data_IF_912206869520
#
_entry.id   IF_912206869520
#
_cell.length_a   1.000
_cell.length_b   1.000
_cell.length_c   1.000
_cell.angle_alpha   90.00
_cell.angle_beta   90.00
_cell.angle_gamma   90.00
#
_symmetry.space_group_name_H-M   'P 1'
#
loop_
_entity.id
_entity.type
_entity.pdbx_description
1 polymer ?
#
# COMPACT_ATOMS: atom_id res chain seq x y z
N UNK A 1 -11.92 -15.56 -1.16
CA UNK A 1 -11.01 -15.94 -2.29
C UNK A 1 -10.91 -17.72 -2.32
N UNK A 2 -11.89 -18.37 -3.59
CA UNK A 2 -11.19 -19.69 -3.11
C UNK A 2 -9.94 -19.63 -3.99
N UNK A 3 -9.50 -19.04 -4.98
CA UNK A 3 -8.30 -19.08 -5.73
C UNK A 3 -7.55 -17.56 -5.78
N UNK A 4 -6.82 -17.15 -4.70
CA UNK A 4 -6.15 -15.68 -4.18
C UNK A 4 -5.67 -15.18 -5.18
N UNK A 5 -5.06 -15.99 -6.12
CA UNK A 5 -3.82 -15.44 -6.99
C UNK A 5 -4.98 -14.84 -7.97
N UNK A 6 -5.54 -15.35 -8.69
CA UNK A 6 -6.50 -15.22 -9.91
C UNK A 6 -7.70 -13.77 -9.13
N UNK A 7 -7.86 -14.00 -8.17
CA UNK A 7 -9.09 -13.17 -7.64
C UNK A 7 -8.81 -11.42 -7.14
N UNK A 8 -7.23 -11.67 -6.41
CA UNK A 8 -6.94 -10.59 -5.47
C UNK A 8 -7.10 -9.39 -6.70
N UNK A 9 -6.74 -9.23 -7.94
CA UNK A 9 -6.51 -7.86 -9.07
C UNK A 9 -7.89 -7.38 -9.16
N UNK A 10 -8.96 -7.75 -8.93
CA UNK A 10 -10.44 -7.60 -8.90
C UNK A 10 -10.75 -6.79 -7.49
N UNK A 11 -10.25 -7.87 -6.41
CA UNK A 11 -10.69 -7.58 -5.27
C UNK A 11 -10.18 -6.15 -5.01
N UNK A 12 -8.61 -5.57 -4.93
CA UNK A 12 -7.94 -4.58 -5.12
C UNK A 12 -8.51 -3.36 -5.44
N UNK A 13 -9.12 -3.39 -7.07
CA UNK A 13 -9.54 -2.87 -7.71
C UNK A 13 -11.04 -2.48 -7.90
N UNK A 14 -11.79 -3.34 -7.06
CA UNK A 14 -12.98 -3.40 -6.52
C UNK A 14 -13.31 -1.77 -5.14
N UNK A 15 -12.19 -2.06 -4.46
CA UNK A 15 -11.72 -1.41 -3.24
C UNK A 15 -11.44 -0.33 -3.19
N UNK A 16 -10.24 0.12 -4.58
CA UNK A 16 -9.96 1.24 -4.95
C UNK A 16 -10.66 1.97 -6.12
N UNK A 17 -11.65 1.33 -6.37
CA UNK A 17 -12.32 2.11 -7.46
C UNK A 17 -13.96 1.94 -7.00
N UNK A 18 -14.33 1.70 -5.77
CA UNK A 18 -15.64 1.26 -5.06
C UNK A 18 -16.93 2.38 -5.67
N UNK A 19 -17.80 2.43 -6.27
CA UNK A 19 -18.68 3.67 -6.95
C UNK A 19 -19.49 4.13 -5.82
N UNK A 20 -19.42 3.23 -4.50
CA UNK A 20 -20.50 3.78 -3.49
C UNK A 20 -19.75 3.42 -1.91
N UNK A 21 -20.29 4.10 -1.05
CA UNK A 21 -19.59 2.94 0.43
C UNK A 21 -20.54 1.69 0.51
N UNK A 22 -21.66 1.62 0.11
CA UNK A 22 -22.58 0.24 0.41
C UNK A 22 -21.48 -0.93 -0.47
N UNK A 23 -20.83 -0.34 -2.09
CA UNK A 23 -19.72 -1.53 -2.57
C UNK A 23 -18.71 -1.63 -2.15
N UNK A 24 -18.53 -0.37 -1.20
CA UNK A 24 -16.87 -0.62 -0.57
C UNK A 24 -17.07 -1.76 0.51
N UNK A 25 -18.16 -1.58 1.33
CA UNK A 25 -18.59 -2.49 2.61
C UNK A 25 -18.86 -3.48 2.37
N UNK A 26 -19.83 -3.82 1.13
CA UNK A 26 -19.77 -5.22 0.72
C UNK A 26 -18.56 -6.15 0.25
N UNK A 27 -17.72 -5.21 -0.58
CA UNK A 27 -16.41 -6.10 -1.13
C UNK A 27 -15.62 -5.94 0.48
N UNK A 28 -15.53 -5.30 1.24
CA UNK A 28 -14.66 -5.79 2.30
C UNK A 28 -15.54 -6.78 3.04
N UNK A 29 -16.55 -6.79 3.65
CA UNK A 29 -17.71 -7.58 4.14
C UNK A 29 -17.10 -9.60 3.31
N UNK A 30 -17.04 -9.23 2.47
CA UNK A 30 -16.11 -10.20 1.54
C UNK A 30 -15.45 -10.82 1.77
N UNK A 31 -14.22 -10.20 1.82
CA UNK A 31 -12.42 -10.39 1.27
C UNK A 31 -12.15 -10.02 2.35
N UNK A 32 -12.66 -9.39 3.60
CA UNK A 32 -11.27 -9.40 4.45
C UNK A 32 -11.95 -9.89 6.10
N UNK A 33 -11.23 -10.08 6.96
CA UNK A 33 -12.08 -10.62 8.60
C UNK A 33 -12.61 -9.36 9.04
N UNK A 34 -13.56 -9.81 9.91
CA UNK A 34 -14.11 -8.51 10.60
C UNK A 34 -13.00 -8.02 11.76
N UNK A 35 -12.34 -8.63 11.84
CA UNK A 35 -11.26 -7.79 12.81
C UNK A 35 -9.57 -7.42 12.32
N UNK A 36 -9.86 -7.52 10.84
CA UNK A 36 -8.56 -7.37 9.97
C UNK A 36 -7.48 -5.99 10.50
N UNK A 37 -6.18 -6.23 10.48
CA UNK A 37 -5.35 -5.04 10.07
C UNK A 37 -4.88 -4.47 8.82
N UNK A 38 -4.66 -3.04 9.27
CA UNK A 38 -4.29 -2.19 8.35
C UNK A 38 -2.76 -1.48 8.56
N UNK A 39 -1.80 -1.13 7.83
CA UNK A 39 -0.46 -0.54 7.51
C UNK A 39 -0.43 0.55 6.46
N UNK A 40 -0.45 1.45 6.75
CA UNK A 40 0.10 2.81 5.87
C UNK A 40 0.69 3.30 5.95
N UNK A 41 1.70 4.19 5.50
CA UNK A 41 2.68 5.11 5.73
C UNK A 41 2.12 6.52 6.32
N UNK A 42 0.83 6.67 6.25
CA UNK A 42 0.19 7.96 7.40
C UNK A 42 -0.66 7.31 7.95
N UNK A 43 -1.23 6.07 8.59
CA UNK A 43 -2.68 5.48 8.93
C UNK A 43 -2.07 4.28 9.18
N UNK A 44 -2.72 3.98 10.72
CA UNK A 44 -2.57 2.31 11.10
C UNK A 44 -3.90 1.89 11.92
N UNK A 45 -4.34 0.58 11.52
CA UNK A 45 -5.48 0.09 12.26
C UNK A 45 -5.19 -1.28 12.63
N UNK A 46 -5.03 -1.57 14.22
CA UNK A 46 -4.51 -2.41 14.98
C UNK A 46 -5.62 -3.84 14.74
N UNK A 47 -5.28 -4.85 14.93
CA UNK A 47 -6.29 -6.38 14.69
C UNK A 47 -7.09 -5.77 16.04
N UNK A 48 -8.35 -5.74 15.58
CA UNK A 48 -9.05 -6.08 17.26
C UNK A 48 -10.82 -6.30 16.85
N UNK A 49 -11.46 -6.67 17.53
CA UNK A 49 -12.98 -6.81 17.24
C UNK A 49 -13.71 -5.61 16.20
N UNK A 50 -14.07 -6.15 15.31
CA UNK A 50 -14.64 -5.00 14.25
C UNK A 50 -13.83 -3.62 13.64
N UNK A 51 -12.37 -4.17 14.02
CA UNK A 51 -11.61 -2.89 13.14
C UNK A 51 -11.80 -2.55 11.66
N UNK A 52 -12.58 -3.61 11.21
CA UNK A 52 -12.81 -3.44 9.48
C UNK A 52 -13.55 -2.48 9.07
N UNK A 53 -14.54 -1.94 10.37
CA UNK A 53 -15.13 -0.49 9.93
C UNK A 53 -14.41 1.06 9.99
N UNK A 54 -12.72 0.54 10.74
CA UNK A 54 -12.08 1.86 10.67
C UNK A 54 -10.97 1.74 9.05
N UNK A 55 -10.87 0.57 8.83
CA UNK A 55 -11.11 0.43 7.58
C UNK A 55 -11.58 0.83 6.24
N UNK A 56 -12.46 0.84 6.57
CA UNK A 56 -13.48 1.00 5.39
C UNK A 56 -13.61 3.06 5.40
N UNK A 57 -13.67 3.31 6.89
CA UNK A 57 -13.35 4.71 6.88
C UNK A 57 -12.44 5.54 5.87
N UNK A 58 -10.87 4.61 5.77
CA UNK A 58 -9.76 5.40 5.39
C UNK A 58 -10.06 4.78 4.28
N UNK A 59 -10.91 4.14 3.28
CA UNK A 59 -11.04 4.00 2.08
C UNK A 59 -11.87 5.11 1.41
N UNK A 60 -12.98 5.63 2.44
CA UNK A 60 -13.85 6.32 1.75
C UNK A 60 -13.19 7.93 2.10
N UNK A 61 -12.45 8.08 3.10
CA UNK A 61 -11.55 9.27 3.08
C UNK A 61 -10.43 9.05 1.85
N UNK A 62 -9.78 8.39 1.42
CA UNK A 62 -9.43 8.46 0.29
C UNK A 62 -10.23 8.93 -0.88
N UNK A 63 -11.10 8.05 -1.16
CA UNK A 63 -12.31 8.62 -2.25
C UNK A 63 -13.02 9.82 -2.34
N UNK A 64 -12.66 10.03 -0.97
CA UNK A 64 -13.03 11.64 -0.82
C UNK A 64 -12.17 12.60 -1.36
N UNK A 65 -10.57 12.33 -0.84
CA UNK A 65 -9.63 13.47 -1.54
C UNK A 65 -9.00 13.37 -2.90
N UNK A 66 -9.38 12.13 -3.33
CA UNK A 66 -8.54 11.86 -4.54
C UNK A 66 -9.79 11.07 -5.17
N UNK A 67 -9.50 11.51 -6.59
CA UNK A 67 -10.23 10.77 -7.47
C UNK A 67 -9.05 9.66 -8.27
N UNK A 68 -9.34 8.12 -8.17
CA UNK A 68 -8.64 6.89 -9.08
C UNK A 68 -9.02 7.05 -10.33
N UNK A 69 -7.68 7.90 -11.13
CA UNK A 69 -7.67 8.05 -12.84
C UNK A 69 -7.77 6.47 -13.77
N UNK A 70 -6.59 5.60 -12.85
CA UNK A 70 -6.29 4.07 -13.48
C UNK A 70 -5.92 3.73 -12.18
N UNK A 71 -6.01 2.59 -12.06
CA UNK A 71 -5.08 1.39 -11.51
C UNK A 71 -4.69 0.35 -12.38
N UNK A 72 -3.72 -0.12 -11.76
CA UNK A 72 -2.50 -1.01 -12.97
C UNK A 72 -2.09 -2.07 -12.04
N UNK A 73 -2.82 -3.39 -12.18
CA UNK A 73 -1.98 -4.80 -10.96
C UNK A 73 -1.01 -5.04 -11.73
N UNK A 74 0.47 -4.84 -11.81
CA UNK A 74 1.13 -5.58 -12.99
C UNK A 74 1.70 -6.73 -12.61
N UNK A 75 1.62 -7.68 -11.01
CA UNK A 75 2.07 -8.87 -11.38
C UNK A 75 1.38 -9.06 -9.76
N UNK A 76 1.20 -10.28 -9.33
CA UNK A 76 0.86 -11.39 -8.15
C UNK A 76 1.36 -11.97 -7.97
N UNK A 77 1.80 -12.26 -6.28
CA UNK A 77 2.60 -13.62 -6.43
C UNK A 77 1.63 -13.91 -4.67
N UNK A 78 1.77 -15.18 -5.32
CA UNK A 78 0.94 -15.85 -3.53
C UNK A 78 1.89 -16.94 -3.21
N UNK A 79 2.33 -16.87 -1.89
CA UNK A 79 3.17 -17.71 -1.38
C UNK A 79 1.40 -18.52 -0.21
N UNK A 80 1.56 -19.46 -0.72
CA UNK A 80 0.29 -20.32 0.01
C UNK A 80 1.12 -21.13 0.90
N UNK A 81 2.27 -21.21 1.75
CA UNK A 81 2.63 -21.66 2.41
C UNK A 81 2.60 -20.72 3.81
N UNK A 82 2.62 -19.37 3.36
CA UNK A 82 2.81 -18.61 4.21
C UNK A 82 1.38 -17.99 4.54
N UNK A 83 0.21 -18.12 3.43
CA UNK A 83 -0.79 -17.82 2.98
C UNK A 83 -0.76 -15.72 2.75
N UNK A 84 0.73 -15.54 2.17
CA UNK A 84 0.88 -14.63 1.56
C UNK A 84 0.38 -13.62 0.35
N UNK A 85 -0.34 -12.95 0.10
CA UNK A 85 -0.38 -12.17 -1.26
C UNK A 85 0.28 -11.15 -1.48
N UNK A 86 1.75 -10.75 -2.62
CA UNK A 86 2.39 -9.69 -2.89
C UNK A 86 1.88 -8.91 -4.28
N UNK A 87 1.14 -8.25 -4.34
CA UNK A 87 0.45 -7.49 -5.67
C UNK A 87 1.80 -6.01 -5.60
N UNK A 88 1.97 -5.93 -6.95
CA UNK A 88 2.90 -4.89 -7.19
C UNK A 88 2.00 -3.82 -8.32
N UNK A 89 1.54 -3.02 -7.47
CA UNK A 89 0.56 -1.94 -8.03
C UNK A 89 0.46 -0.44 -8.14
N UNK A 90 0.30 0.43 -9.49
CA UNK A 90 0.45 1.28 -10.06
C UNK A 90 -0.91 2.15 -10.34
N UNK A 91 -0.76 3.11 -9.53
CA UNK A 91 -2.27 4.12 -9.31
C UNK A 91 -2.00 6.01 -9.73
N UNK A 92 -2.32 6.09 -11.03
CA UNK A 92 -3.00 7.29 -11.07
C UNK A 92 -3.76 7.77 -10.28
N UNK A 93 -3.94 9.09 -9.68
CA UNK A 93 -4.43 9.82 -8.44
C UNK A 93 -4.14 11.20 -8.95
N UNK A 94 -5.86 11.60 -9.25
CA UNK A 94 -5.62 13.07 -9.07
C UNK A 94 -6.60 13.59 -7.85
N UNK A 95 -5.49 14.27 -6.90
CA UNK A 95 -6.04 14.51 -5.30
C UNK A 95 -6.42 15.84 -5.56
N UNK A 96 -8.32 15.52 -5.39
CA UNK A 96 -8.92 16.97 -4.99
C UNK A 96 -9.09 18.30 -4.63
N UNK A 97 -7.94 18.39 -3.08
CA UNK A 97 -7.30 19.31 -2.38
C UNK A 97 -6.11 19.99 -3.35
N UNK A 98 -5.88 19.73 -4.45
CA UNK A 98 -4.40 20.04 -4.89
C UNK A 98 -5.07 20.71 -6.40
N UNK A 99 -4.13 22.15 -7.13
CA UNK A 99 -4.64 22.47 -8.16
C UNK A 99 -3.26 21.55 -8.87
N UNK A 100 -2.66 20.34 -8.68
CA UNK A 100 -2.09 19.64 -9.72
C UNK A 100 -1.89 18.66 -10.58
N UNK A 101 -1.44 18.68 -11.49
CA UNK A 101 -1.48 17.39 -12.58
C UNK A 101 -1.83 15.86 -11.46
N UNK A 102 -2.44 14.74 -12.27
CA UNK A 102 -2.08 13.66 -11.56
C UNK A 102 -1.35 12.93 -11.46
N UNK A 103 -1.04 12.66 -10.23
CA UNK A 103 0.46 11.92 -9.62
C UNK A 103 0.55 10.21 -9.83
N UNK A 104 1.28 10.22 -10.74
CA UNK A 104 1.58 8.39 -10.52
C UNK A 104 2.24 7.89 -9.46
N UNK A 105 1.17 7.16 -8.49
CA UNK A 105 2.09 6.07 -7.58
C UNK A 105 2.50 4.50 -7.81
N UNK A 106 3.54 4.46 -7.06
CA UNK A 106 4.01 2.71 -7.39
C UNK A 106 3.73 2.20 -5.86
N UNK A 107 2.82 1.50 -5.52
CA UNK A 107 3.14 0.58 -4.03
C UNK A 107 2.95 -1.06 -4.18
N UNK A 108 3.40 -1.76 -3.55
CA UNK A 108 3.66 -3.23 -3.13
C UNK A 108 2.54 -3.07 -1.77
N UNK A 109 1.51 -4.03 -2.26
CA UNK A 109 0.62 -3.92 -1.16
C UNK A 109 0.81 -5.73 -0.61
N UNK A 110 0.75 -5.89 0.65
CA UNK A 110 1.13 -7.11 0.91
C UNK A 110 -0.36 -7.80 1.84
N UNK A 111 -0.83 -8.91 1.50
CA UNK A 111 -1.92 -9.24 2.09
C UNK A 111 -1.51 -10.68 2.59
N UNK A 112 -1.61 -10.40 4.15
CA UNK A 112 -1.82 -11.68 5.01
C UNK A 112 -3.07 -12.12 4.69
N UNK A 113 -3.41 -13.69 4.69
CA UNK A 113 -4.98 -14.42 4.60
C UNK A 113 -5.00 -14.90 5.41
N UNK A 114 -5.92 -15.22 5.93
CA UNK A 114 -7.03 -16.17 6.85
C UNK A 114 -7.71 -17.04 6.18
N UNK A 115 -7.86 -18.54 6.51
CA UNK A 115 -8.82 -18.99 5.90
C UNK A 115 -9.92 -19.03 7.08
N UNK A 116 -10.81 -18.94 6.52
CA UNK A 116 -12.66 -18.51 7.05
C UNK A 116 -13.32 -20.13 7.61
N UNK A 117 -13.91 -20.26 8.57
CA UNK A 117 -14.92 -21.46 8.68
C UNK A 117 -15.36 -22.29 7.62
N UNK A 118 -15.71 -21.20 6.33
CA UNK A 118 -16.39 -21.30 5.32
C UNK A 118 -15.13 -22.13 4.20
N UNK A 119 -13.98 -22.10 4.56
CA UNK A 119 -13.13 -22.49 4.05
C UNK A 119 -12.45 -21.66 2.91
N UNK A 120 -12.97 -20.39 2.90
CA UNK A 120 -12.39 -19.09 1.79
C UNK A 120 -11.50 -18.30 2.35
N UNK A 121 -10.50 -18.14 1.71
CA UNK A 121 -9.31 -17.17 2.05
C UNK A 121 -9.85 -15.85 2.32
N UNK A 122 -9.18 -14.80 3.40
CA UNK A 122 -10.16 -13.44 3.83
C UNK A 122 -8.88 -12.38 4.18
N UNK A 123 -8.87 -11.62 3.71
CA UNK A 123 -7.43 -10.38 4.11
C UNK A 123 -7.70 -9.97 5.88
N UNK A 124 -6.80 -10.43 6.38
CA UNK A 124 -6.31 -10.36 7.78
C UNK A 124 -5.81 -9.32 8.01
N UNK A 125 -4.81 -8.94 7.19
CA UNK A 125 -3.75 -7.88 7.47
C UNK A 125 -3.80 -7.61 5.94
N UNK A 126 -3.52 -5.71 5.60
CA UNK A 126 -3.17 -5.51 4.68
C UNK A 126 -1.76 -4.63 5.40
N UNK A 127 -0.81 -4.25 4.28
CA UNK A 127 0.14 -3.23 4.49
C UNK A 127 0.38 -2.76 3.03
N UNK A 128 0.58 -1.53 2.86
CA UNK A 128 1.02 -0.61 1.82
C UNK A 128 2.23 0.20 2.07
N UNK A 129 3.14 -0.91 0.84
CA UNK A 129 4.39 -0.17 1.27
C UNK A 129 4.69 0.78 0.10
N UNK A 130 5.08 1.93 0.02
CA UNK A 130 5.14 3.03 -0.79
C UNK A 130 6.84 3.28 -0.62
N UNK A 131 7.03 3.87 -1.96
CA UNK A 131 8.31 4.80 -1.45
C UNK A 131 8.22 6.07 -1.00
N UNK A 132 9.17 6.54 -0.28
CA UNK A 132 8.74 8.03 0.90
C UNK A 132 8.92 9.21 -0.15
N UNK A 133 9.28 9.19 -1.32
CA UNK A 133 9.58 10.39 -2.28
C UNK A 133 7.94 9.97 -3.12
N UNK A 134 7.27 9.41 -3.14
CA UNK A 134 5.35 9.01 -3.68
C UNK A 134 4.96 9.16 -2.31
N UNK A 135 5.05 9.40 -1.18
CA UNK A 135 4.50 10.19 -0.26
C UNK A 135 4.55 11.78 -0.40
N UNK A 136 6.02 12.13 -0.46
CA UNK A 136 6.37 13.23 -0.07
C UNK A 136 5.26 14.44 -1.70
N UNK A 137 4.98 13.54 -2.69
CA UNK A 137 4.10 14.10 -3.47
C UNK A 137 2.45 14.85 -2.88
N UNK A 138 2.22 14.47 -1.87
CA UNK A 138 0.94 14.75 -1.06
C UNK A 138 1.04 15.82 -0.42
N UNK A 139 1.93 16.51 0.00
CA UNK A 139 2.62 17.60 0.97
C UNK A 139 2.81 18.68 0.35
N UNK A 140 3.93 18.76 -0.62
CA UNK A 140 4.65 20.27 -1.34
C UNK A 140 5.00 19.44 -2.92
N UNK A 141 4.78 20.50 -3.55
CA UNK A 141 5.71 20.68 -5.31
C UNK A 141 6.87 20.60 -4.83
N UNK A 142 7.97 19.38 -5.89
CA UNK A 142 9.12 19.48 -5.53
C UNK A 142 10.03 18.80 -4.19
N UNK A 143 9.04 18.59 -3.29
CA UNK A 143 9.46 17.77 -2.16
C UNK A 143 9.99 16.24 -2.78
N UNK A 144 9.08 15.34 -3.68
CA UNK A 144 9.75 14.32 -3.65
C UNK A 144 11.52 14.57 -4.77
N UNK A 145 11.62 15.67 -5.32
CA UNK A 145 13.22 15.93 -5.46
C UNK A 145 13.92 15.78 -4.59
N UNK A 146 13.53 16.86 -3.59
CA UNK A 146 14.39 17.02 -2.25
C UNK A 146 14.49 15.63 -1.09
N UNK A 147 13.52 14.52 -1.23
CA UNK A 147 13.57 13.19 -0.82
C UNK A 147 14.91 12.39 -1.99
N UNK A 148 15.06 12.53 -3.12
CA UNK A 148 15.76 11.89 -3.79
C UNK A 148 17.17 12.29 -3.90
N UNK A 149 17.12 13.79 -3.56
CA UNK A 149 18.62 14.46 -3.39
C UNK A 149 19.31 14.54 -1.75
N UNK A 150 18.73 13.88 -1.10
CA UNK A 150 18.43 13.33 0.19
C UNK A 150 18.94 11.72 0.41
N UNK A 151 18.68 11.05 -0.70
CA UNK A 151 18.62 9.65 -0.88
C UNK A 151 20.24 9.23 -1.86
N UNK A 152 20.37 10.37 -2.67
CA UNK A 152 21.71 10.46 -3.27
C UNK A 152 22.71 10.98 -2.47
N UNK A 153 22.67 11.98 -1.64
CA UNK A 153 23.81 12.59 -0.39
C UNK A 153 24.28 11.16 -0.04
N UNK A 154 22.94 11.13 0.62
CA UNK A 154 23.12 9.12 1.88
C UNK A 154 24.29 8.53 0.97
N UNK A 155 23.66 8.28 -0.01
CA UNK A 155 24.78 7.79 -1.42
C UNK A 155 26.25 7.78 -1.07
N UNK A 156 26.10 9.36 -1.55
CA UNK A 156 27.21 9.61 -1.54
C UNK A 156 28.29 9.82 0.05
N UNK A 157 27.79 10.17 0.93
CA UNK A 157 28.52 10.04 2.47
C UNK A 157 28.85 8.41 2.51
N UNK A 158 27.76 7.15 2.40
CA UNK A 158 27.97 5.84 2.51
C UNK A 158 29.50 5.65 1.81
N UNK A 159 29.84 5.87 0.70
CA UNK A 159 30.41 5.58 -0.08
C UNK A 159 32.25 5.96 0.67
N UNK A 160 31.96 7.81 1.10
CA UNK A 160 33.03 8.23 1.35
C UNK A 160 33.59 7.58 3.04
N UNK A 161 32.38 7.11 3.87
CA UNK A 161 32.43 6.68 4.96
C UNK A 161 32.88 5.15 4.85
N UNK A 162 32.68 4.75 4.22
CA UNK A 162 33.78 3.09 3.76
C UNK A 162 34.96 3.03 3.61
N UNK A 163 35.59 4.52 3.16
CA UNK A 163 36.96 4.38 2.33
C UNK A 163 37.62 4.87 3.59
N UNK A 164 36.99 5.78 4.82
CA UNK A 164 37.41 6.24 5.96
C UNK A 164 37.31 5.26 6.61
N UNK A 165 36.55 4.31 6.79
CA UNK A 165 36.73 3.16 7.85
C UNK A 165 37.63 2.12 7.35
N UNK A 166 38.01 1.83 5.79
CA UNK A 166 38.89 0.76 5.71
C UNK A 166 40.47 1.20 5.90
N UNK A 167 41.09 2.69 6.06
CA UNK A 167 41.99 3.61 5.98
C UNK A 167 41.99 3.42 7.56
N UNK A 168 41.25 3.39 8.08
CA UNK A 168 41.84 2.99 9.94
C UNK A 168 41.24 1.78 10.08
N UNK A 169 40.99 0.98 9.31
CA UNK A 169 41.31 -0.73 9.59
C UNK A 169 40.22 -1.03 10.04
N UNK A 170 39.00 -0.37 10.43
CA UNK A 170 37.96 -0.62 10.72
C UNK A 170 36.91 -1.70 10.17
N UNK A 171 37.24 -1.91 9.02
CA UNK A 171 37.02 -2.92 7.73
C UNK A 171 38.41 -3.52 7.27
N UNK A 172 38.99 -4.60 7.20
CA UNK A 172 39.92 -5.31 6.63
C UNK A 172 38.79 -6.12 5.47
#
# INVERSE_FOLDING_TARGET
MDDPAREVSSVIESLLAAPSPDRLNETLQQYYTSDAAFEHPLCRVASRPQSIKAIANIYLWYHTIADVVKTDVKSVAFDEANSRLYLDVTRIVNLRITPFKPVRLRLIIVLNLAKGRDGKLRIRKQEDLYQPESLALFGLPGSSSLVLILKHTATFACNVAVQLARTVGMFR
#
